data_IF_200985118669
#
_entry.id   IF_200985118669
#
_cell.length_a   1.000
_cell.length_b   1.000
_cell.length_c   1.000
_cell.angle_alpha   90.00
_cell.angle_beta   90.00
_cell.angle_gamma   90.00
#
_symmetry.space_group_name_H-M   'P 1'
#
loop_
_entity.id
_entity.type
_entity.pdbx_description
1 polymer ?
#
# COMPACT_ATOMS: atom_id res chain seq x y z
N UNK A 1 -19.95 -16.35 26.79
CA UNK A 1 -20.12 -15.21 25.63
C UNK A 1 -18.60 -14.89 25.47
N UNK A 2 -18.24 -14.74 23.90
CA UNK A 2 -17.00 -13.76 23.78
C UNK A 2 -17.28 -12.86 22.96
N UNK A 3 -16.10 -11.84 23.24
CA UNK A 3 -16.25 -10.07 23.34
C UNK A 3 -16.97 -10.13 21.67
N UNK A 4 -16.92 -10.69 21.02
CA UNK A 4 -17.67 -10.91 19.12
C UNK A 4 -18.93 -10.72 19.72
N UNK A 5 -19.56 -12.02 20.13
CA UNK A 5 -20.63 -12.07 20.93
C UNK A 5 -21.58 -11.34 21.53
N UNK A 6 -20.90 -10.23 22.41
CA UNK A 6 -21.63 -8.99 23.08
C UNK A 6 -21.34 -8.13 21.77
N UNK A 7 -20.75 -7.53 21.18
CA UNK A 7 -20.81 -7.07 20.25
C UNK A 7 -21.92 -7.02 19.34
N UNK A 8 -22.02 -8.32 18.73
CA UNK A 8 -23.28 -8.40 17.86
C UNK A 8 -24.58 -8.41 18.63
N UNK A 9 -24.99 -8.77 19.79
CA UNK A 9 -26.16 -8.17 20.68
C UNK A 9 -26.05 -7.02 21.06
N UNK A 10 -24.91 -6.24 21.22
CA UNK A 10 -25.22 -4.90 21.40
C UNK A 10 -25.54 -4.22 20.09
N UNK A 11 -25.38 -4.35 18.84
CA UNK A 11 -25.59 -3.83 17.49
C UNK A 11 -27.08 -4.13 17.29
N UNK A 12 -27.30 -5.91 17.23
CA UNK A 12 -28.56 -6.17 17.05
C UNK A 12 -30.08 -5.37 18.40
N UNK A 13 -29.47 -4.80 19.57
CA UNK A 13 -30.13 -4.34 20.17
C UNK A 13 -30.39 -2.88 19.73
N UNK A 14 -29.47 -2.25 18.58
CA UNK A 14 -29.39 -0.99 18.51
C UNK A 14 -28.58 0.23 19.53
N UNK A 15 -28.08 -0.26 20.74
CA UNK A 15 -27.57 0.27 21.29
C UNK A 15 -25.65 1.09 20.88
N UNK A 16 -25.50 2.11 21.38
CA UNK A 16 -24.97 2.73 20.49
C UNK A 16 -23.20 2.40 21.43
N UNK A 17 -22.25 2.72 20.66
CA UNK A 17 -20.97 2.69 21.19
C UNK A 17 -20.97 3.50 22.42
N UNK A 18 -20.08 3.65 23.28
CA UNK A 18 -19.54 4.80 23.88
C UNK A 18 -19.56 6.16 23.42
N UNK A 19 -18.74 5.92 22.20
CA UNK A 19 -18.27 7.19 21.85
C UNK A 19 -19.17 8.00 20.25
N UNK A 20 -20.08 6.88 20.17
CA UNK A 20 -20.90 7.09 19.17
C UNK A 20 -22.39 7.75 20.19
N UNK A 21 -22.53 7.13 21.66
CA UNK A 21 -23.41 7.93 22.08
C UNK A 21 -22.92 9.22 22.98
N UNK A 22 -22.04 9.18 23.28
CA UNK A 22 -21.10 10.63 23.40
C UNK A 22 -21.62 11.82 22.43
N UNK A 23 -21.44 11.32 20.73
CA UNK A 23 -21.85 12.35 19.97
C UNK A 23 -23.30 12.29 19.66
N UNK A 24 -24.31 11.81 20.04
CA UNK A 24 -25.38 11.42 19.71
C UNK A 24 -26.24 12.53 20.81
N UNK A 25 -25.53 12.38 21.96
CA UNK A 25 -26.27 13.55 22.97
C UNK A 25 -25.20 14.72 22.90
N UNK A 26 -24.07 14.95 22.12
CA UNK A 26 -24.30 16.29 21.86
C UNK A 26 -22.62 16.88 22.69
N UNK A 27 -22.31 16.18 24.20
CA UNK A 27 -20.86 16.17 24.74
C UNK A 27 -20.20 16.09 24.05
N UNK A 28 -19.65 15.64 22.59
CA UNK A 28 -18.49 15.15 21.48
C UNK A 28 -19.07 16.20 20.17
N UNK A 29 -18.41 17.12 19.37
CA UNK A 29 -19.07 17.17 18.52
C UNK A 29 -18.00 16.69 16.79
N UNK A 30 -17.05 16.27 17.05
CA UNK A 30 -16.36 15.71 15.83
C UNK A 30 -17.66 14.50 14.84
N UNK A 31 -17.62 14.77 13.72
CA UNK A 31 -18.26 13.57 12.86
C UNK A 31 -17.45 12.79 12.94
N UNK A 32 -16.37 12.66 13.27
CA UNK A 32 -15.76 10.99 13.29
C UNK A 32 -15.70 10.10 14.39
N UNK A 33 -17.08 10.39 15.32
CA UNK A 33 -17.39 9.48 16.25
C UNK A 33 -18.37 9.29 16.10
N UNK A 34 -19.62 10.11 15.14
CA UNK A 34 -20.89 9.55 14.62
C UNK A 34 -20.54 8.11 14.38
N UNK A 35 -19.85 7.74 13.56
CA UNK A 35 -19.86 6.05 12.52
C UNK A 35 -19.33 4.75 13.69
N UNK A 36 -18.44 5.41 14.50
CA UNK A 36 -17.67 4.15 15.79
C UNK A 36 -18.31 3.21 16.59
N UNK A 37 -17.99 2.16 15.89
CA UNK A 37 -18.76 0.86 16.17
C UNK A 37 -18.03 0.22 17.39
N UNK A 38 -18.88 -1.01 17.90
CA UNK A 38 -18.11 -1.55 18.88
C UNK A 38 -16.71 -2.21 19.05
N UNK A 39 -16.21 -2.19 19.69
CA UNK A 39 -14.51 -2.71 19.60
C UNK A 39 -14.53 -3.47 21.02
N UNK A 40 -14.19 -4.66 20.88
CA UNK A 40 -13.99 -5.78 22.24
C UNK A 40 -12.98 -5.21 23.21
N UNK A 41 -11.88 -4.00 22.35
CA UNK A 41 -11.39 -3.61 23.83
C UNK A 41 -11.72 -2.87 24.82
N UNK A 42 -12.98 -2.02 24.15
CA UNK A 42 -13.97 -0.98 24.60
C UNK A 42 -14.87 -2.02 25.82
N UNK A 43 -15.13 -3.20 25.04
CA UNK A 43 -16.03 -3.59 26.33
C UNK A 43 -14.96 -4.34 27.20
N UNK A 44 -13.85 -5.02 27.15
CA UNK A 44 -12.82 -5.19 28.40
C UNK A 44 -12.61 -4.35 29.25
N UNK A 45 -12.15 -2.62 28.71
CA UNK A 45 -12.28 -1.68 29.69
C UNK A 45 -12.75 -1.65 30.26
N UNK A 46 -14.67 -1.65 29.78
CA UNK A 46 -15.97 -1.49 30.79
C UNK A 46 -16.26 -2.70 31.75
N UNK A 47 -15.79 -3.79 31.36
CA UNK A 47 -15.70 -4.62 32.50
C UNK A 47 -14.74 -4.40 33.26
N UNK A 48 -14.01 -4.38 32.95
CA UNK A 48 -12.72 -4.43 34.17
C UNK A 48 -12.55 -2.91 34.85
N UNK A 49 -13.74 -1.66 34.69
CA UNK A 49 -14.02 -0.25 35.27
C UNK A 49 -14.61 -0.83 36.99
N UNK A 50 -13.39 -0.47 37.69
CA UNK A 50 -14.57 -0.52 39.60
C UNK A 50 -15.32 0.48 39.59
N UNK A 51 -15.14 1.75 38.83
CA UNK A 51 -16.52 2.37 38.94
C UNK A 51 -17.99 1.75 38.95
N UNK A 52 -18.05 0.54 38.69
CA UNK A 52 -19.35 0.25 38.46
C UNK A 52 -19.81 0.02 39.64
N UNK A 53 -18.77 -0.51 40.86
CA UNK A 53 -19.19 -0.97 41.66
C UNK A 53 -20.03 0.43 42.90
N UNK A 54 -19.46 1.31 42.66
CA UNK A 54 -19.96 2.70 43.55
C UNK A 54 -18.92 3.57 43.84
N UNK A 55 -17.84 2.79 43.28
CA UNK A 55 -15.90 3.90 43.60
C UNK A 55 -15.65 4.48 42.65
N UNK A 56 -15.14 5.37 43.47
CA UNK A 56 -14.33 6.60 42.65
C UNK A 56 -12.62 6.02 42.28
N UNK A 57 -12.38 6.46 41.24
CA UNK A 57 -11.29 5.78 40.78
C UNK A 57 -10.33 7.08 40.06
N UNK A 58 -9.49 7.64 40.72
CA UNK A 58 -8.78 8.28 40.12
C UNK A 58 -6.94 8.10 39.85
N UNK A 59 -6.73 9.13 39.20
CA UNK A 59 -5.03 8.86 38.91
C UNK A 59 -4.13 7.56 37.65
N UNK A 60 -5.10 7.41 36.91
CA UNK A 60 -5.01 6.39 36.17
C UNK A 60 -4.34 6.65 35.10
N UNK A 61 -3.96 8.56 34.98
CA UNK A 61 -2.75 9.32 33.90
C UNK A 61 -1.86 9.82 34.77
N UNK A 62 -1.09 9.92 34.70
CA UNK A 62 0.26 11.26 34.87
C UNK A 62 0.78 11.99 33.48
N UNK A 63 0.80 13.02 33.82
CA UNK A 63 1.27 14.41 33.07
C UNK A 63 2.10 15.14 33.91
N UNK A 64 3.05 15.64 33.62
CA UNK A 64 3.87 16.70 33.93
C UNK A 64 4.39 18.01 32.81
N UNK A 65 3.35 18.59 32.44
CA UNK A 65 3.61 19.55 31.63
C UNK A 65 5.21 20.39 31.62
N UNK A 66 5.42 20.75 33.62
CA UNK A 66 6.48 21.78 33.73
C UNK A 66 7.59 20.76 33.41
N UNK A 67 7.76 19.21 33.64
CA UNK A 67 8.80 18.82 33.63
C UNK A 67 8.83 17.96 32.27
N UNK A 68 8.29 18.60 31.01
CA UNK A 68 8.13 17.82 29.89
C UNK A 68 8.09 16.40 29.95
N UNK A 69 7.30 15.92 30.68
CA UNK A 69 6.72 14.68 30.80
C UNK A 69 5.37 14.42 29.96
N UNK A 70 5.58 13.34 29.22
CA UNK A 70 3.72 13.08 27.76
C UNK A 70 3.59 12.11 29.11
N UNK A 71 2.23 12.67 28.73
CA UNK A 71 0.99 11.01 29.42
C UNK A 71 1.24 10.37 29.13
N UNK A 72 1.69 9.49 30.75
CA UNK A 72 1.92 8.27 31.21
C UNK A 72 0.28 7.53 31.55
N UNK A 73 0.50 6.45 31.54
CA UNK A 73 -0.35 5.23 31.74
C UNK A 73 -0.04 4.98 33.34
N UNK A 74 -0.70 4.85 34.43
CA UNK A 74 -0.52 4.61 35.97
C UNK A 74 -0.52 2.97 36.31
N UNK A 75 0.18 1.98 36.86
CA UNK A 75 -0.30 1.10 37.19
C UNK A 75 -0.88 1.05 38.28
N UNK A 76 -2.21 -0.19 38.03
CA UNK A 76 -2.90 -0.29 39.29
C UNK A 76 -2.90 -0.13 40.55
N UNK A 77 -1.83 -0.08 41.38
CA UNK A 77 -1.53 -0.10 42.70
C UNK A 77 -1.02 1.32 42.89
N UNK A 78 -0.93 2.30 42.05
CA UNK A 78 -0.85 3.56 42.07
C UNK A 78 -2.36 4.11 42.04
N UNK A 79 -3.10 3.95 41.81
CA UNK A 79 -4.68 4.41 41.59
C UNK A 79 -5.19 5.13 42.57
N UNK A 80 -5.64 5.98 42.82
CA UNK A 80 -6.76 6.09 44.33
C UNK A 80 -8.03 5.93 44.29
N UNK A 81 -8.33 5.20 45.08
CA UNK A 81 -9.54 4.06 44.66
C UNK A 81 -10.08 4.57 46.02
N UNK A 82 -11.56 5.24 46.37
CA UNK A 82 -12.24 5.79 46.83
C UNK A 82 -13.81 4.97 47.14
N UNK A 83 -14.10 4.02 48.28
CA UNK A 83 -14.91 3.12 48.08
C UNK A 83 -16.35 3.88 48.26
N UNK A 84 -17.13 2.99 48.03
CA UNK A 84 -18.76 3.61 47.99
C UNK A 84 -19.03 5.36 47.83
N UNK A 85 -18.48 5.94 46.73
CA UNK A 85 -18.69 7.31 46.59
C UNK A 85 -20.11 7.65 45.40
N UNK A 86 -21.26 6.22 45.62
CA UNK A 86 -22.16 6.55 44.50
C UNK A 86 -22.95 4.96 44.53
N UNK A 87 -24.02 4.99 44.10
CA UNK A 87 -25.26 3.67 44.11
C UNK A 87 -24.52 3.12 42.50
N UNK A 88 -24.01 1.54 43.42
CA UNK A 88 -23.10 0.26 42.44
C UNK A 88 -24.57 0.14 41.17
N UNK A 89 -23.76 -0.25 39.85
CA UNK A 89 -24.49 -0.32 39.44
C UNK A 89 -24.65 -1.78 39.03
N UNK A 90 -23.80 -2.80 39.42
CA UNK A 90 -23.90 -4.18 39.88
C UNK A 90 -23.06 -4.53 41.19
N UNK A 91 -23.50 -6.08 41.48
CA UNK A 91 -22.74 -6.04 42.84
C UNK A 91 -21.56 -6.91 42.57
N UNK A 92 -20.28 -6.75 44.00
CA UNK A 92 -19.35 -7.54 43.84
C UNK A 92 -19.15 -8.52 43.74
N UNK A 93 -20.08 -9.67 44.18
CA UNK A 93 -19.91 -10.67 43.38
C UNK A 93 -20.47 -11.14 41.67
N UNK A 94 -21.05 -10.25 40.92
CA UNK A 94 -21.47 -10.71 39.64
C UNK A 94 -20.34 -9.78 38.76
N UNK A 95 -18.96 -8.99 39.45
CA UNK A 95 -18.33 -8.00 39.02
C UNK A 95 -16.70 -8.92 38.50
N UNK A 96 -16.76 -9.73 40.21
CA UNK A 96 -15.62 -10.24 40.82
C UNK A 96 -15.91 -11.79 40.05
N UNK A 97 -16.87 -12.31 39.62
CA UNK A 97 -17.11 -13.56 38.50
C UNK A 97 -16.43 -13.21 36.98
N UNK A 98 -16.68 -12.25 36.89
CA UNK A 98 -16.41 -11.50 35.50
C UNK A 98 -15.05 -11.40 35.37
N UNK A 99 -14.01 -10.50 36.33
CA UNK A 99 -12.71 -10.62 36.61
C UNK A 99 -12.03 -11.86 36.17
N UNK A 100 -13.01 -13.14 37.12
CA UNK A 100 -12.53 -14.65 37.47
C UNK A 100 -12.20 -15.11 35.85
N UNK A 101 -13.49 -14.86 35.14
CA UNK A 101 -13.64 -15.68 33.93
C UNK A 101 -11.93 -14.46 32.95
N UNK A 102 -11.79 -13.31 33.09
CA UNK A 102 -10.94 -12.72 32.05
C UNK A 102 -9.83 -13.06 32.38
N UNK A 103 -9.62 -13.55 33.98
CA UNK A 103 -8.60 -13.70 34.02
C UNK A 103 -7.86 -15.53 33.67
N UNK A 104 -9.03 -16.35 33.86
CA UNK A 104 -8.69 -17.67 32.97
C UNK A 104 -8.55 -17.67 31.97
N UNK A 105 -8.94 -16.67 30.87
CA UNK A 105 -8.83 -16.43 29.70
C UNK A 105 -7.29 -16.10 29.13
N UNK A 106 -7.32 -14.66 30.28
CA UNK A 106 -6.13 -14.38 30.16
C UNK A 106 -4.52 -15.39 30.08
N UNK A 107 -4.96 -16.25 31.23
CA UNK A 107 -3.85 -17.36 31.82
C UNK A 107 -3.64 -18.64 30.10
N UNK A 108 -4.89 -18.49 29.86
CA UNK A 108 -4.76 -19.51 28.90
C UNK A 108 -4.07 -19.16 27.49
N UNK A 109 -4.39 -17.58 27.49
CA UNK A 109 -3.43 -17.03 26.22
C UNK A 109 -2.31 -16.87 26.66
N UNK A 110 -1.84 -16.77 27.92
CA UNK A 110 -0.36 -16.65 27.73
C UNK A 110 0.29 -18.15 27.90
N UNK A 111 -0.26 -18.80 28.75
CA UNK A 111 0.64 -20.98 28.55
C UNK A 111 0.25 -20.84 27.43
N UNK A 112 -0.55 -20.56 26.32
CA UNK A 112 -0.34 -20.79 25.14
C UNK A 112 0.60 -20.05 23.94
N UNK A 113 0.92 -18.44 24.27
CA UNK A 113 1.95 -17.52 24.37
C UNK A 113 2.67 -18.81 24.34
N UNK A 114 3.96 -18.27 22.88
CA UNK A 114 4.97 -18.87 22.68
C UNK A 114 4.95 -20.36 22.81
N UNK A 115 4.60 -21.11 22.64
CA UNK A 115 4.15 -22.72 22.97
C UNK A 115 4.71 -23.09 21.77
N UNK A 116 4.84 -22.28 20.43
CA UNK A 116 5.45 -22.66 18.94
C UNK A 116 6.71 -21.82 18.92
N UNK A 117 6.87 -20.86 19.24
CA UNK A 117 8.08 -20.13 19.14
C UNK A 117 9.50 -21.04 18.59
N UNK A 118 9.83 -22.19 19.18
CA UNK A 118 10.84 -23.03 18.62
C UNK A 118 10.81 -23.03 17.37
N UNK A 119 9.43 -23.36 16.61
CA UNK A 119 9.11 -23.57 15.36
C UNK A 119 9.58 -22.82 14.47
N UNK A 120 10.80 -22.69 13.69
CA UNK A 120 11.28 -21.95 12.89
C UNK A 120 10.16 -21.06 11.86
N UNK A 121 10.05 -19.59 12.26
CA UNK A 121 9.25 -18.86 11.75
C UNK A 121 9.78 -18.79 10.02
N UNK A 122 8.55 -19.09 9.30
CA UNK A 122 8.59 -18.42 7.24
C UNK A 122 8.48 -17.22 7.52
N UNK A 123 9.91 -16.83 6.97
CA UNK A 123 9.71 -15.40 6.19
C UNK A 123 8.36 -15.05 5.28
N UNK A 124 7.78 -13.68 5.86
CA UNK A 124 6.18 -13.37 5.33
C UNK A 124 6.52 -12.50 4.26
N UNK A 125 6.96 -13.08 3.19
CA UNK A 125 6.80 -12.52 1.97
C UNK A 125 6.04 -11.79 1.67
N UNK A 126 4.85 -11.68 1.97
CA UNK A 126 3.32 -10.71 1.73
C UNK A 126 3.44 -9.63 2.32
N UNK A 127 4.24 -9.22 3.93
CA UNK A 127 3.91 -8.43 4.72
C UNK A 127 3.54 -7.00 4.52
N UNK A 128 2.15 -6.36 4.53
CA UNK A 128 1.88 -5.28 4.25
C UNK A 128 1.44 -5.19 3.30
N UNK A 129 1.04 -6.45 2.29
CA UNK A 129 0.66 -6.01 0.76
C UNK A 129 -0.57 -6.39 0.62
N UNK A 130 -1.17 -7.52 1.63
CA UNK A 130 -2.54 -8.86 1.76
C UNK A 130 -3.65 -7.13 2.17
N UNK A 131 -4.74 -7.49 1.37
CA UNK A 131 -5.69 -6.68 1.66
C UNK A 131 -7.28 -7.42 1.77
N UNK A 132 -8.07 -7.26 2.51
CA UNK A 132 -9.34 -7.55 2.41
C UNK A 132 -9.90 -6.84 1.12
N UNK A 133 -10.60 -7.44 0.16
CA UNK A 133 -11.32 -6.98 -0.48
C UNK A 133 -13.17 -6.50 -0.04
N UNK A 134 -13.26 -7.02 1.15
CA UNK A 134 -14.59 -6.02 1.77
C UNK A 134 -14.75 -4.90 2.64
N UNK A 135 -13.60 -4.87 2.92
CA UNK A 135 -13.31 -3.51 4.08
C UNK A 135 -11.90 -2.74 3.93
N UNK A 136 -10.89 -3.11 2.71
CA UNK A 136 -9.70 -2.84 2.15
C UNK A 136 -8.97 -2.63 3.93
N UNK A 137 -8.98 -3.53 4.70
CA UNK A 137 -7.82 -3.41 5.75
C UNK A 137 -7.09 -4.46 5.57
N UNK A 138 -5.52 -4.49 5.84
CA UNK A 138 -4.95 -5.28 5.74
C UNK A 138 -5.00 -6.94 6.35
N UNK A 139 -5.01 -8.13 6.33
CA UNK A 139 -5.12 -9.23 6.51
C UNK A 139 -3.34 -9.34 7.42
N UNK A 140 -4.02 -9.93 8.50
CA UNK A 140 -3.35 -10.66 9.60
C UNK A 140 -2.85 -11.69 9.20
N UNK A 141 -1.70 -11.94 9.23
CA UNK A 141 -1.07 -13.61 9.32
C UNK A 141 -1.15 -14.47 10.60
N UNK A 142 -1.75 -15.35 10.50
CA UNK A 142 -1.78 -16.32 11.73
C UNK A 142 -1.17 -17.60 11.32
N UNK A 143 -0.40 -17.98 12.52
CA UNK A 143 0.43 -19.29 12.40
C UNK A 143 -0.96 -20.18 13.08
N UNK A 144 -0.67 -21.09 12.73
CA UNK A 144 -1.77 -22.06 12.62
C UNK A 144 -1.08 -23.45 12.72
N UNK A 145 -0.86 -24.43 13.87
CA UNK A 145 -0.26 -25.43 14.31
C UNK A 145 -1.63 -26.75 14.74
N UNK A 146 -1.39 -27.68 13.71
CA UNK A 146 -1.54 -29.28 14.14
C UNK A 146 -1.11 -29.69 14.58
N UNK A 147 -1.50 -31.06 16.12
CA UNK A 147 -0.48 -31.60 16.46
C UNK A 147 -0.85 -33.40 16.40
N UNK A 148 -0.68 -34.32 15.93
CA UNK A 148 -1.22 -35.56 15.86
C UNK A 148 -1.46 -36.07 17.29
N UNK A 149 -2.29 -36.45 17.80
CA UNK A 149 -2.19 -37.73 19.01
C UNK A 149 -1.97 -38.46 19.01
N UNK A 150 -0.51 -38.89 18.52
CA UNK A 150 0.11 -40.22 18.14
C UNK A 150 1.37 -40.36 19.20
N UNK A 151 1.99 -41.86 19.30
CA UNK A 151 2.87 -42.18 20.61
C UNK A 151 4.03 -40.93 20.35
N UNK A 152 4.38 -40.53 18.78
CA UNK A 152 4.92 -39.08 18.40
C UNK A 152 4.31 -38.38 18.36
N UNK A 153 4.59 -37.12 18.76
CA UNK A 153 3.69 -36.19 18.25
C UNK A 153 4.26 -35.01 16.85
N UNK A 154 3.62 -35.49 15.46
CA UNK A 154 4.19 -34.54 14.50
C UNK A 154 3.25 -33.24 14.49
N UNK A 155 3.89 -32.31 14.24
CA UNK A 155 3.23 -30.92 14.47
C UNK A 155 3.23 -30.36 13.06
N UNK A 156 1.94 -30.60 12.37
CA UNK A 156 1.27 -29.65 11.26
C UNK A 156 1.27 -28.10 11.15
N UNK A 157 1.95 -27.06 10.35
CA UNK A 157 2.42 -26.11 10.64
C UNK A 157 2.20 -25.34 9.36
N UNK A 158 0.97 -24.38 9.22
CA UNK A 158 0.63 -23.97 8.05
C UNK A 158 0.09 -22.02 8.00
N UNK A 159 0.45 -21.23 7.85
CA UNK A 159 0.24 -19.93 7.46
C UNK A 159 -1.55 -19.62 7.11
N UNK A 160 -2.32 -18.40 7.63
CA UNK A 160 -3.31 -18.23 6.97
C UNK A 160 -3.81 -16.69 6.77
N UNK A 161 -4.14 -15.78 6.14
CA UNK A 161 -4.22 -14.35 6.12
C UNK A 161 -5.80 -14.22 6.70
N UNK A 162 -6.21 -13.89 7.70
CA UNK A 162 -7.50 -13.48 8.18
C UNK A 162 -7.83 -11.81 8.68
N UNK A 163 -9.24 -11.54 8.26
CA UNK A 163 -9.54 -10.34 8.33
C UNK A 163 -9.60 -9.89 9.40
N UNK A 164 -8.65 -8.71 10.42
CA UNK A 164 -9.03 -8.39 11.64
C UNK A 164 -10.63 -7.61 12.09
N UNK A 165 -11.08 -6.80 10.80
CA UNK A 165 -12.24 -6.04 11.07
C UNK A 165 -13.42 -7.34 11.52
N UNK A 166 -13.40 -8.36 10.91
CA UNK A 166 -14.67 -9.97 10.91
C UNK A 166 -13.84 -10.11 12.30
N UNK A 167 -12.95 -10.59 13.09
CA UNK A 167 -12.44 -11.13 14.02
C UNK A 167 -12.68 -10.15 14.89
N UNK A 168 -12.77 -8.78 14.83
CA UNK A 168 -13.01 -7.82 15.80
C UNK A 168 -14.10 -7.93 15.83
N UNK A 169 -15.43 -7.71 14.99
CA UNK A 169 -16.55 -7.51 15.06
C UNK A 169 -16.88 -8.22 13.74
N UNK A 170 -17.69 -9.24 13.90
CA UNK A 170 -18.12 -10.01 12.94
C UNK A 170 -19.36 -9.61 11.88
N UNK A 171 -20.09 -8.35 12.27
CA UNK A 171 -21.01 -7.82 11.27
C UNK A 171 -20.22 -6.83 10.32
N UNK A 172 -18.83 -6.30 10.93
CA UNK A 172 -18.59 -5.04 10.25
C UNK A 172 -17.30 -5.77 8.70
N UNK A 173 -17.78 -6.74 8.90
CA UNK A 173 -16.87 -7.53 7.05
C UNK A 173 -17.08 -8.81 7.08
N UNK A 174 -17.31 -8.89 5.87
CA UNK A 174 -17.21 -10.96 5.72
C UNK A 174 -16.17 -11.43 6.00
N UNK A 175 -16.08 -12.79 6.50
CA UNK A 175 -14.89 -14.02 6.59
C UNK A 175 -14.71 -14.39 5.69
N UNK A 176 -13.15 -13.51 5.62
CA UNK A 176 -12.31 -13.61 4.61
C UNK A 176 -11.07 -13.95 5.30
N UNK A 177 -10.94 -15.57 4.80
CA UNK A 177 -9.26 -16.04 5.06
C UNK A 177 -8.99 -16.70 4.07
N UNK A 178 -7.81 -16.74 3.92
CA UNK A 178 -7.11 -17.63 2.95
C UNK A 178 -5.69 -18.27 3.29
N UNK A 179 -5.21 -19.54 2.76
CA UNK A 179 -3.89 -20.10 3.23
C UNK A 179 -2.98 -19.33 2.52
N UNK A 180 -1.42 -19.28 2.98
CA UNK A 180 -0.47 -18.36 2.60
C UNK A 180 0.44 -19.38 1.14
N UNK A 181 0.29 -20.08 1.21
CA UNK A 181 0.37 -21.14 0.50
C UNK A 181 -0.31 -21.25 -1.41
N UNK A 182 -2.02 -21.39 -0.70
CA UNK A 182 -2.00 -20.57 -1.86
C UNK A 182 -2.36 -19.60 -2.74
N UNK A 183 -2.09 -18.51 -1.54
CA UNK A 183 -1.52 -17.37 -2.13
C UNK A 183 -0.50 -17.30 -2.57
N UNK A 184 0.58 -17.97 -2.50
CA UNK A 184 2.03 -17.77 -3.04
C UNK A 184 2.15 -19.16 -4.36
N UNK A 185 1.02 -19.93 -4.53
CA UNK A 185 0.71 -20.81 -5.66
C UNK A 185 0.57 -20.28 -6.88
N UNK A 186 -1.06 -19.43 -6.12
CA UNK A 186 -1.99 -18.53 -7.43
C UNK A 186 -1.05 -17.41 -7.57
N UNK A 187 -0.05 -16.79 -6.79
CA UNK A 187 0.58 -15.61 -7.62
C UNK A 187 1.77 -16.01 -7.98
N UNK A 188 2.79 -17.36 -8.21
CA UNK A 188 3.40 -18.02 -8.80
C UNK A 188 3.11 -18.25 -9.86
N UNK A 189 2.53 -18.72 -10.07
CA UNK A 189 1.66 -19.42 -11.39
C UNK A 189 1.46 -17.76 -12.43
N UNK A 190 0.86 -16.39 -11.91
CA UNK A 190 0.49 -15.67 -12.87
C UNK A 190 1.44 -15.09 -12.75
N UNK A 191 2.76 -14.98 -12.07
CA UNK A 191 3.85 -14.37 -12.44
C UNK A 191 4.98 -15.24 -13.36
N UNK A 192 4.54 -16.70 -13.03
CA UNK A 192 5.48 -17.42 -14.80
C UNK A 192 4.47 -17.29 -15.26
N UNK A 193 3.70 -16.73 -15.86
CA UNK A 193 2.68 -16.20 -17.22
C UNK A 193 2.86 -14.72 -17.61
N UNK A 194 3.23 -13.57 -16.59
CA UNK A 194 3.64 -12.79 -17.14
C UNK A 194 5.04 -12.52 -17.64
N UNK A 195 6.19 -13.53 -16.91
CA UNK A 195 7.67 -14.17 -17.76
C UNK A 195 7.44 -14.49 -19.02
N UNK A 196 6.54 -15.54 -19.23
CA UNK A 196 6.76 -16.14 -20.33
C UNK A 196 5.97 -15.25 -21.62
N UNK A 197 5.16 -14.31 -21.08
CA UNK A 197 4.25 -13.19 -22.00
C UNK A 197 6.01 -12.36 -22.38
N UNK A 198 6.33 -11.79 -21.17
CA UNK A 198 7.48 -10.25 -21.39
C UNK A 198 8.45 -10.86 -22.17
N UNK A 199 8.54 -12.51 -22.22
CA UNK A 199 9.91 -13.05 -23.05
C UNK A 199 9.36 -12.89 -24.27
N UNK A 200 8.43 -13.59 -24.68
CA UNK A 200 8.37 -13.75 -25.92
C UNK A 200 7.81 -11.99 -26.38
N UNK A 201 7.28 -11.38 -26.26
CA UNK A 201 7.63 -10.10 -26.49
C UNK A 201 8.75 -9.32 -26.46
N UNK A 202 9.55 -9.93 -25.86
CA UNK A 202 11.51 -9.42 -25.78
C UNK A 202 11.68 -10.04 -27.47
N UNK A 203 11.41 -10.96 -27.46
CA UNK A 203 11.91 -12.34 -28.85
C UNK A 203 11.14 -11.53 -30.05
N UNK A 204 10.07 -10.94 -30.20
CA UNK A 204 9.10 -10.28 -30.89
C UNK A 204 9.97 -8.94 -31.44
N UNK A 205 10.53 -8.28 -30.67
CA UNK A 205 11.15 -6.91 -30.48
C UNK A 205 12.18 -7.06 -30.97
N UNK A 206 13.13 -7.92 -30.63
CA UNK A 206 14.29 -8.42 -31.32
C UNK A 206 14.38 -8.57 -33.00
N UNK A 207 13.49 -9.73 -33.02
CA UNK A 207 12.82 -9.97 -34.72
C UNK A 207 12.54 -8.84 -35.34
N UNK A 208 11.97 -7.64 -34.93
CA UNK A 208 12.14 -6.23 -35.44
C UNK A 208 13.19 -5.43 -35.29
N UNK A 209 13.88 -5.37 -34.61
CA UNK A 209 14.94 -4.53 -34.70
C UNK A 209 16.45 -5.29 -35.57
N UNK A 210 16.50 -6.39 -35.70
CA UNK A 210 17.00 -6.99 -37.05
C UNK A 210 16.60 -6.42 -38.40
N UNK A 211 15.59 -5.70 -38.70
CA UNK A 211 15.71 -5.05 -39.78
C UNK A 211 16.57 -4.28 -39.82
N UNK A 212 17.55 -3.92 -40.41
CA UNK A 212 18.97 -3.01 -40.85
C UNK A 212 18.71 -1.58 -40.73
N UNK A 213 17.46 -1.49 -41.72
CA UNK A 213 16.92 -0.22 -41.53
C UNK A 213 16.41 0.74 -40.33
N UNK A 214 15.84 -0.15 -39.22
CA UNK A 214 15.06 0.85 -38.45
C UNK A 214 16.16 1.13 -37.30
N UNK A 215 17.09 0.11 -37.26
CA UNK A 215 18.71 0.57 -36.60
C UNK A 215 19.28 2.16 -36.89
N UNK A 216 19.67 2.11 -38.62
CA UNK A 216 20.35 3.24 -39.19
C UNK A 216 19.04 4.06 -39.08
N UNK A 217 17.61 3.94 -39.18
CA UNK A 217 16.82 5.69 -39.02
C UNK A 217 17.05 6.20 -37.83
N UNK A 218 16.68 5.31 -36.16
CA UNK A 218 17.48 5.98 -35.35
C UNK A 218 18.59 6.74 -35.10
N UNK A 219 19.69 5.87 -35.81
CA UNK A 219 21.16 6.97 -35.54
C UNK A 219 20.61 8.02 -36.57
N UNK A 220 20.38 7.78 -37.78
CA UNK A 220 20.50 9.75 -38.57
C UNK A 220 19.21 10.48 -37.70
N UNK A 221 18.08 9.72 -36.99
CA UNK A 221 17.12 10.95 -36.21
C UNK A 221 17.70 11.58 -35.39
N UNK A 222 18.80 10.85 -34.34
CA UNK A 222 19.71 11.73 -33.29
C UNK A 222 20.65 12.09 -33.77
N UNK A 223 21.35 11.93 -34.55
CA UNK A 223 22.33 12.87 -35.65
C UNK A 223 21.85 14.22 -36.04
N UNK A 224 20.57 14.30 -36.78
CA UNK A 224 19.55 15.37 -36.82
C UNK A 224 19.28 16.06 -35.67
N UNK A 225 18.87 15.78 -34.95
CA UNK A 225 18.26 16.38 -33.39
C UNK A 225 20.09 17.04 -32.58
N UNK A 226 20.76 16.32 -32.92
CA UNK A 226 21.87 16.95 -31.75
C UNK A 226 22.26 17.93 -33.29
N UNK A 227 22.35 18.14 -34.49
CA UNK A 227 22.83 19.23 -35.42
C UNK A 227 21.44 20.45 -35.13
N UNK A 228 20.60 19.94 -35.03
CA UNK A 228 19.65 21.21 -34.98
C UNK A 228 19.84 22.01 -33.51
N UNK A 229 20.18 21.00 -32.53
CA UNK A 229 20.37 21.87 -30.92
C UNK A 229 21.72 22.41 -31.27
N UNK A 230 22.51 22.36 -32.12
CA UNK A 230 23.40 23.31 -32.49
C UNK A 230 23.13 24.15 -32.90
N UNK A 231 22.54 24.02 -34.28
CA UNK A 231 21.65 25.25 -34.97
C UNK A 231 21.14 26.48 -34.09
N UNK A 232 20.11 25.51 -33.02
CA UNK A 232 19.40 26.81 -32.10
C UNK A 232 20.49 27.35 -31.75
N UNK A 233 21.36 26.81 -30.85
CA UNK A 233 22.60 27.66 -30.36
C UNK A 233 23.43 28.41 -31.04
N UNK A 234 23.87 28.21 -31.92
CA UNK A 234 23.96 29.13 -33.35
C UNK A 234 23.19 30.25 -33.70
N UNK A 235 22.25 30.02 -33.67
CA UNK A 235 21.21 31.48 -34.01
C UNK A 235 20.57 31.96 -32.63
N UNK A 236 20.78 31.52 -31.30
CA UNK A 236 21.08 32.29 -30.34
C UNK A 236 21.81 33.59 -30.25
N UNK A 237 23.07 33.06 -30.01
CA UNK A 237 24.58 33.39 -30.58
C UNK A 237 24.26 34.39 -31.44
N UNK A 238 24.21 33.97 -32.37
CA UNK A 238 23.84 35.15 -33.41
C UNK A 238 22.85 36.37 -33.03
N UNK A 239 21.80 36.40 -32.22
CA UNK A 239 20.79 37.41 -31.63
C UNK A 239 21.49 38.09 -30.61
N UNK A 240 22.58 37.51 -30.08
CA UNK A 240 23.24 38.51 -28.75
C UNK A 240 24.64 39.26 -29.88
N UNK A 241 24.77 38.68 -30.92
CA UNK A 241 25.76 39.18 -31.58
C UNK A 241 25.43 40.91 -32.22
N UNK A 242 24.50 40.47 -32.67
CA UNK A 242 23.43 41.47 -32.89
C UNK A 242 23.41 42.46 -32.33
N UNK A 243 23.25 42.48 -30.89
CA UNK A 243 23.49 43.42 -29.44
C UNK A 243 24.80 43.83 -29.59
N UNK A 244 25.75 43.34 -29.75
CA UNK A 244 27.09 43.98 -29.23
C UNK A 244 27.44 44.39 -30.74
N UNK A 245 26.60 44.21 -31.93
CA UNK A 245 27.19 44.95 -32.94
C UNK A 245 26.34 46.22 -33.22
N UNK A 246 24.98 46.46 -32.44
CA UNK A 246 24.41 47.74 -32.56
C UNK A 246 25.17 48.55 -31.01
N UNK A 247 25.56 48.20 -30.36
CA UNK A 247 26.26 48.47 -29.09
C UNK A 247 27.57 49.32 -29.87
N UNK A 248 28.63 48.62 -30.51
CA UNK A 248 29.50 49.34 -31.59
C UNK A 248 29.44 50.06 -32.19
N UNK A 249 28.14 50.71 -32.86
CA UNK A 249 27.17 51.89 -33.53
C UNK A 249 27.66 50.95 -35.37
N UNK A 250 27.98 49.40 -35.52
CA UNK A 250 28.52 48.80 -36.72
C UNK A 250 27.09 48.84 -37.63
N UNK A 251 25.75 48.78 -36.67
CA UNK A 251 24.56 48.74 -37.32
C UNK A 251 23.78 49.84 -36.60
N UNK A 252 22.81 49.97 -37.16
CA UNK A 252 22.07 50.74 -36.87
C UNK A 252 20.66 50.28 -36.71
N UNK A 253 19.84 51.19 -35.84
CA UNK A 253 18.72 50.86 -34.78
C UNK A 253 17.46 49.74 -35.99
N UNK A 254 17.28 50.12 -37.07
CA UNK A 254 16.50 49.30 -38.32
C UNK A 254 17.03 48.16 -38.65
N UNK A 255 18.29 48.47 -38.71
CA UNK A 255 19.28 46.78 -39.10
C UNK A 255 18.98 46.09 -37.97
N UNK A 256 19.52 46.70 -36.81
CA UNK A 256 19.41 45.27 -35.71
C UNK A 256 17.49 45.07 -35.43
N UNK A 257 16.76 45.68 -35.70
CA UNK A 257 14.96 45.23 -35.30
C UNK A 257 15.55 43.87 -36.26
N UNK A 258 15.64 44.47 -37.35
CA UNK A 258 15.23 43.61 -38.27
C UNK A 258 16.32 42.31 -38.03
N UNK A 259 17.52 42.18 -38.20
CA UNK A 259 18.21 40.90 -37.77
C UNK A 259 17.85 40.36 -36.73
N UNK A 260 17.55 40.85 -35.40
CA UNK A 260 17.34 40.54 -34.13
C UNK A 260 16.08 39.36 -34.42
N UNK A 261 14.59 40.01 -35.37
CA UNK A 261 13.45 39.19 -35.60
C UNK A 261 13.93 37.79 -36.47
N UNK A 262 15.06 38.06 -37.44
CA UNK A 262 15.03 37.19 -37.95
C UNK A 262 16.15 35.80 -37.61
N UNK A 263 16.55 36.19 -36.65
CA UNK A 263 16.79 35.25 -35.86
C UNK A 263 16.47 34.48 -35.23
N UNK A 264 15.19 35.36 -34.16
CA UNK A 264 14.24 35.01 -33.12
C UNK A 264 13.48 33.94 -34.33
N UNK A 265 13.19 34.83 -35.54
CA UNK A 265 11.99 33.46 -36.14
C UNK A 265 12.39 32.21 -36.67
N UNK A 266 13.86 32.24 -36.96
CA UNK A 266 14.47 31.05 -37.15
C UNK A 266 15.01 30.14 -36.41
N UNK A 267 15.45 30.79 -35.02
CA UNK A 267 15.44 30.03 -33.39
C UNK A 267 14.16 29.11 -33.27
N UNK A 268 12.68 30.12 -33.59
CA UNK A 268 11.63 29.35 -33.38
C UNK A 268 11.52 28.61 -34.65
N UNK A 269 11.33 28.42 -35.61
CA UNK A 269 11.66 27.39 -36.68
C UNK A 269 12.47 26.44 -36.76
N UNK A 270 13.45 26.41 -35.55
CA UNK A 270 14.26 25.06 -35.69
C UNK A 270 13.69 24.34 -34.01
N UNK A 271 13.12 25.33 -33.00
CA UNK A 271 12.52 24.96 -32.01
C UNK A 271 11.77 23.75 -31.86
N UNK A 272 10.77 24.22 -33.16
CA UNK A 272 9.49 23.43 -33.61
C UNK A 272 9.62 22.54 -34.50
N UNK A 273 11.01 22.67 -35.18
CA UNK A 273 11.47 21.18 -35.88
C UNK A 273 11.92 20.05 -35.31
N UNK A 274 12.12 20.95 -33.99
CA UNK A 274 13.55 19.69 -32.72
C UNK A 274 12.35 19.08 -32.41
N UNK A 275 11.11 20.45 -31.80
CA UNK A 275 9.94 19.01 -31.05
C UNK A 275 9.22 17.82 -31.66
N UNK A 276 8.99 18.44 -33.35
CA UNK A 276 8.55 17.09 -34.11
C UNK A 276 9.65 16.21 -34.59
N UNK A 277 10.99 16.18 -34.50
CA UNK A 277 12.16 15.14 -34.19
C UNK A 277 12.33 14.42 -32.81
N UNK A 278 12.21 15.22 -31.72
CA UNK A 278 12.17 14.79 -30.37
C UNK A 278 10.56 13.61 -30.02
N UNK A 279 9.41 14.24 -30.86
CA UNK A 279 8.26 13.27 -30.69
C UNK A 279 8.30 12.02 -31.74
N UNK A 280 9.34 12.28 -32.74
CA UNK A 280 9.65 11.16 -33.63
C UNK A 280 10.07 9.70 -32.86
N UNK A 281 11.34 10.39 -32.06
CA UNK A 281 12.43 10.00 -31.46
C UNK A 281 11.19 8.84 -30.48
N UNK A 282 10.73 9.78 -29.95
CA UNK A 282 10.18 9.05 -28.48
C UNK A 282 8.75 8.03 -29.05
N UNK A 283 8.42 7.90 -30.00
CA UNK A 283 7.49 6.90 -30.97
C UNK A 283 8.59 5.90 -31.30
N UNK A 284 9.55 6.26 -31.90
CA UNK A 284 10.34 4.85 -32.27
C UNK A 284 10.80 4.06 -31.13
N UNK A 285 11.42 5.20 -29.65
CA UNK A 285 11.51 4.73 -28.48
C UNK A 285 10.73 3.29 -27.42
N UNK A 286 9.79 4.12 -27.73
CA UNK A 286 8.68 3.08 -27.23
C UNK A 286 8.06 1.83 -27.81
N UNK A 287 8.70 1.88 -29.30
CA UNK A 287 8.78 0.74 -29.73
C UNK A 287 10.23 -0.39 -29.49
N UNK A 288 10.68 0.06 -28.34
CA UNK A 288 11.91 -0.66 -28.13
C UNK A 288 11.85 -1.11 -26.71
N UNK A 289 11.80 -2.44 -26.24
CA UNK A 289 12.20 -3.42 -25.01
C UNK A 289 12.71 -2.78 -24.28
N UNK A 290 14.19 -2.54 -24.55
CA UNK A 290 15.39 -2.18 -23.87
C UNK A 290 15.02 -0.68 -22.54
N UNK A 291 14.10 -0.31 -22.76
CA UNK A 291 13.60 1.28 -22.23
C UNK A 291 12.31 1.08 -21.50
N UNK A 292 12.14 -0.12 -21.16
CA UNK A 292 10.51 -0.24 -20.59
C UNK A 292 11.09 -0.82 -19.56
N UNK A 293 11.26 -0.09 -18.53
CA UNK A 293 11.37 -0.69 -17.49
C UNK A 293 11.01 -1.52 -16.78
N UNK A 294 9.84 -1.89 -16.37
CA UNK A 294 9.17 -2.99 -16.17
C UNK A 294 9.28 -4.18 -16.70
N UNK A 295 10.00 -4.67 -18.27
CA UNK A 295 10.10 -5.64 -19.12
C UNK A 295 11.35 -6.23 -18.33
N UNK A 296 12.41 -5.12 -18.06
CA UNK A 296 13.91 -5.54 -17.59
C UNK A 296 13.35 -6.32 -16.04
N UNK A 297 12.76 -5.52 -15.51
CA UNK A 297 12.05 -5.70 -13.64
C UNK A 297 11.74 -7.40 -13.68
N UNK A 298 10.75 -7.52 -14.68
CA UNK A 298 10.38 -9.22 -14.90
C UNK A 298 11.52 -10.10 -15.24
N UNK A 299 11.93 -9.76 -16.38
CA UNK A 299 13.06 -10.36 -16.92
C UNK A 299 14.22 -10.58 -15.81
N UNK A 300 14.59 -9.94 -14.32
CA UNK A 300 15.47 -9.60 -13.75
C UNK A 300 15.19 -10.95 -12.87
N UNK A 301 14.19 -11.69 -12.77
CA UNK A 301 13.67 -13.11 -11.84
C UNK A 301 13.24 -14.47 -12.80
N UNK A 302 13.62 -14.01 -14.36
CA UNK A 302 13.70 -15.27 -14.84
C UNK A 302 14.11 -16.65 -14.21
N UNK A 303 15.35 -16.55 -13.74
CA UNK A 303 16.12 -17.42 -13.26
C UNK A 303 15.51 -18.29 -12.00
N UNK A 304 14.42 -17.41 -11.49
CA UNK A 304 14.15 -17.96 -9.61
C UNK A 304 13.19 -19.03 -9.79
N UNK A 305 13.22 -20.00 -9.29
CA UNK A 305 12.63 -20.79 -8.93
C UNK A 305 11.01 -20.78 -8.12
N UNK A 306 11.52 -19.86 -7.18
CA UNK A 306 9.87 -19.85 -6.33
C UNK A 306 10.06 -18.41 -5.94
N UNK A 307 9.03 -18.09 -5.14
CA UNK A 307 8.15 -16.78 -5.08
C UNK A 307 9.53 -16.31 -3.85
N UNK A 308 9.99 -14.77 -4.25
CA UNK A 308 10.81 -14.24 -3.05
C UNK A 308 10.42 -12.85 -2.33
N UNK A 309 10.60 -12.16 -1.06
CA UNK A 309 10.27 -11.19 -1.01
C UNK A 309 10.33 -10.11 -1.61
N UNK A 310 11.74 -10.24 -2.42
CA UNK A 310 12.26 -8.89 -3.02
C UNK A 310 11.17 -8.91 -4.56
N UNK A 311 10.95 -10.11 -5.50
CA UNK A 311 10.08 -10.11 -6.33
C UNK A 311 8.78 -9.96 -6.26
N UNK A 312 8.33 -9.75 -4.97
CA UNK A 312 6.49 -9.71 -4.67
C UNK A 312 6.75 -8.12 -4.54
N UNK A 313 7.68 -7.33 -3.79
CA UNK A 313 7.48 -6.30 -3.49
C UNK A 313 8.00 -4.85 -4.50
N UNK A 314 8.90 -5.91 -5.55
CA UNK A 314 9.15 -5.18 -7.01
C UNK A 314 8.11 -5.18 -7.94
N UNK A 315 7.52 -6.18 -7.99
CA UNK A 315 6.25 -6.14 -8.75
C UNK A 315 4.76 -6.08 -9.03
N UNK A 316 4.41 -6.05 -7.60
CA UNK A 316 3.32 -6.20 -6.92
C UNK A 316 3.17 -4.96 -5.74
N UNK A 317 1.66 -4.25 -5.92
CA UNK A 317 1.51 -3.10 -5.85
C UNK A 317 1.12 -3.52 -5.04
N UNK A 318 -0.19 -4.54 -4.71
CA UNK A 318 -1.60 -5.06 -3.50
C UNK A 318 -2.17 -6.09 -4.37
N UNK A 319 -2.46 -6.82 -2.92
CA UNK A 319 -2.89 -8.05 -3.30
C UNK A 319 -4.58 -8.34 -2.36
N UNK A 320 -5.33 -8.42 -3.41
CA UNK A 320 -6.80 -8.01 -2.65
C UNK A 320 -7.32 -9.63 -2.40
N UNK A 321 -7.93 -9.72 -0.92
CA UNK A 321 -8.41 -10.95 -1.17
C UNK A 321 -9.80 -10.90 -0.86
N UNK A 322 -10.95 -11.73 -1.52
CA UNK A 322 -12.61 -11.51 -1.00
C UNK A 322 -12.84 -12.60 -0.73
N UNK A 323 -13.73 -12.59 0.01
CA UNK A 323 -14.72 -13.67 0.89
C UNK A 323 -14.82 -14.89 0.05
N UNK A 324 -15.35 -15.10 -1.34
CA UNK A 324 -15.37 -16.13 -2.41
C UNK A 324 -13.52 -16.81 -2.65
N UNK A 325 -12.25 -16.18 -1.60
CA UNK A 325 -11.61 -16.87 -1.82
C UNK A 325 -10.47 -16.08 -3.13
N UNK A 326 -11.54 -15.31 -4.46
CA UNK A 326 -10.90 -14.82 -5.17
C UNK A 326 -10.13 -13.55 -4.88
N UNK A 327 -8.66 -13.75 -5.63
CA UNK A 327 -7.27 -13.20 -5.41
C UNK A 327 -7.02 -12.01 -6.54
N UNK A 328 -7.15 -11.07 -6.78
CA UNK A 328 -6.94 -10.02 -7.26
C UNK A 328 -5.73 -9.31 -6.58
N UNK A 329 -4.52 -8.95 -7.75
CA UNK A 329 -3.52 -8.69 -7.95
C UNK A 329 -2.84 -7.40 -8.54
N UNK A 330 -2.44 -6.33 -8.07
CA UNK A 330 -2.60 -4.99 -8.64
C UNK A 330 -0.78 -5.10 -9.11
N UNK A 331 -0.43 -4.63 -9.93
CA UNK A 331 0.77 -5.02 -10.63
C UNK A 331 1.28 -3.21 -10.37
N UNK A 332 2.94 -3.11 -9.87
CA UNK A 332 3.20 -1.95 -10.71
C UNK A 332 3.23 -1.21 -11.86
N UNK A 333 3.66 -1.66 -12.72
CA UNK A 333 3.51 -1.75 -14.00
C UNK A 333 2.16 -1.90 -14.88
N UNK A 334 0.88 -1.99 -14.12
CA UNK A 334 -0.23 -1.84 -15.16
C UNK A 334 -0.40 -0.51 -15.87
N UNK A 335 0.22 0.11 -15.50
CA UNK A 335 -0.45 1.57 -16.71
C UNK A 335 0.52 1.56 -17.76
N UNK A 336 1.73 0.98 -17.88
CA UNK A 336 2.68 0.75 -18.77
C UNK A 336 2.64 -0.07 -19.70
N UNK A 337 2.03 -1.61 -19.04
CA UNK A 337 2.04 -2.97 -19.65
C UNK A 337 0.22 -2.15 -20.45
N UNK A 338 -0.36 -1.99 -20.40
CA UNK A 338 -1.72 -1.60 -21.07
C UNK A 338 -1.59 -0.31 -21.71
N UNK A 339 -0.46 0.65 -21.55
CA UNK A 339 -0.25 1.56 -22.79
C UNK A 339 0.80 1.06 -23.84
N UNK A 340 1.52 0.03 -23.53
CA UNK A 340 2.50 -0.95 -24.87
C UNK A 340 1.36 -1.67 -25.44
N UNK A 341 0.26 -2.18 -25.00
CA UNK A 341 -0.73 -3.06 -25.53
C UNK A 341 -1.55 -2.46 -26.34
N UNK A 342 -1.83 -1.05 -25.77
CA UNK A 342 -2.54 -0.06 -26.99
C UNK A 342 -1.62 0.05 -28.02
N UNK A 343 -0.26 0.31 -28.17
CA UNK A 343 0.28 0.69 -28.92
C UNK A 343 1.02 -0.63 -29.54
N UNK A 344 0.76 -2.09 -29.30
CA UNK A 344 1.37 -3.31 -30.00
C UNK A 344 0.34 -3.93 -30.88
N UNK A 345 -0.96 -3.30 -30.31
CA UNK A 345 -2.07 -4.13 -30.53
C UNK A 345 -3.40 -3.52 -31.48
N UNK A 346 -3.34 -2.00 -31.48
CA UNK A 346 -4.03 -1.35 -31.70
C UNK A 346 -5.55 -1.54 -30.42
N UNK A 347 -5.95 -0.31 -30.33
CA UNK A 347 -7.12 -0.11 -29.05
C UNK A 347 -8.29 -0.90 -28.91
N UNK A 348 -8.32 -1.36 -27.75
CA UNK A 348 -10.06 -2.09 -27.44
C UNK A 348 -9.70 -3.41 -27.96
N UNK A 349 -8.63 -4.05 -27.03
CA UNK A 349 -9.65 -5.57 -25.87
C UNK A 349 -8.37 -6.21 -25.27
N UNK A 350 -8.64 -5.62 -23.89
CA UNK A 350 -7.71 -6.27 -23.23
C UNK A 350 -9.02 -6.29 -22.29
N UNK A 351 -9.48 -6.85 -21.44
CA UNK A 351 -10.47 -7.18 -20.17
C UNK A 351 -9.13 -7.25 -19.36
#
# INVERSE_FOLDING_TARGET
>A
STYSEIIEWLEENEIFSPARYRYEKGIVKSKRWATVKWRADTIKEILKNPMYLGHMVQGKKRESLFQGKKQRRVSKENWIIVKNTHEAIIDEETFFSVQKIMEKNSAIYKKNYGKYDNISEKENIFKGLIRCGCCGGLLKRYKNVYTTKRKEPKHKKWYSYICQVHVNNRSSCSFTSIREDTVKETIWEILKMQMNLANDMKQQLEKARNRKSSQRESERLQEEIVSIRKEILYAERLREKVYDDYLERMIDEEEYIMFRERYKEKGNHLKSKLKELEEKEEKLLLQRPDDTIWLKKILSFEDQESLTREMVVTLIKSITVYDNKTVHIEFQFQNEYESLCKMVYGGDNIV
#
